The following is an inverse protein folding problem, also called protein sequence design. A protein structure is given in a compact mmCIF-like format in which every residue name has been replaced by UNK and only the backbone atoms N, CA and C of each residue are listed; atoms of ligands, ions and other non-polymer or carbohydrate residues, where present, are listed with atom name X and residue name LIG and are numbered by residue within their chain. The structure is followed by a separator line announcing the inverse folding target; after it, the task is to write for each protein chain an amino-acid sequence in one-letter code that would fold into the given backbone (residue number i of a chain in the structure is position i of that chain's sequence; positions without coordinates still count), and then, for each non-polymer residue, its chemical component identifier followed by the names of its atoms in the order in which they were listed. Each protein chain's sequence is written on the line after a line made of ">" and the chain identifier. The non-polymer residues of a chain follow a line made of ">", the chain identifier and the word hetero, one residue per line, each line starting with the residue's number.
data_IF_982254097983
#
_entry.id   IF_982254097983
#
_cell.length_a   1.000
_cell.length_b   1.000
_cell.length_c   1.000
_cell.angle_alpha   90.00
_cell.angle_beta   90.00
_cell.angle_gamma   90.00
#
_symmetry.space_group_name_H-M   'P 1'
#
loop_
_entity.id
_entity.type
_entity.pdbx_description
1 polymer ?
#
# COMPACT_ATOMS: atom_id res chain seq x y z
N UNK A 1 16.38 -12.75 3.16
CA UNK A 1 15.42 -11.46 2.61
C UNK A 1 14.84 -11.08 3.69
N UNK A 2 14.96 -9.89 4.44
CA UNK A 2 14.39 -9.32 5.30
C UNK A 2 13.36 -8.19 4.72
N UNK A 3 11.86 -9.20 4.74
CA UNK A 3 10.50 -8.77 4.77
C UNK A 3 10.14 -7.06 4.65
N UNK A 4 10.97 -6.73 6.06
CA UNK A 4 10.53 -5.60 6.24
C UNK A 4 11.22 -4.47 5.69
N UNK A 5 12.21 -4.52 4.75
CA UNK A 5 12.26 -3.25 4.05
C UNK A 5 11.45 -2.80 2.90
N UNK A 6 10.45 -3.58 3.28
CA UNK A 6 9.22 -3.82 1.81
C UNK A 6 8.02 -3.14 2.26
N UNK A 7 7.61 -1.83 1.76
CA UNK A 7 6.30 -1.37 2.48
C UNK A 7 5.16 -2.58 1.57
N UNK A 8 4.76 -3.12 2.54
CA UNK A 8 3.94 -4.33 1.31
C UNK A 8 2.81 -4.25 2.46
N UNK A 9 1.40 -4.20 1.79
CA UNK A 9 0.29 -4.70 1.99
C UNK A 9 -0.51 -5.50 1.35
N UNK A 10 -1.75 -6.27 2.20
CA UNK A 10 -2.79 -7.03 1.92
C UNK A 10 -3.83 -6.02 1.65
N UNK A 11 -4.35 -6.17 0.46
CA UNK A 11 -5.95 -5.54 0.10
C UNK A 11 -6.81 -5.95 0.21
N UNK A 12 -8.46 -5.65 1.00
CA UNK A 12 -9.66 -6.56 0.74
C UNK A 12 -9.99 -6.72 -1.17
N UNK A 13 -10.44 -7.89 -1.42
CA UNK A 13 -10.50 -8.20 -2.35
C UNK A 13 -11.68 -7.58 -2.99
N UNK A 14 -12.98 -7.11 -2.08
CA UNK A 14 -13.80 -6.11 -2.88
C UNK A 14 -13.25 -5.00 -3.45
N UNK A 15 -11.95 -4.33 -2.96
CA UNK A 15 -11.52 -3.16 -3.28
C UNK A 15 -10.58 -3.27 -4.66
N UNK A 16 -10.03 -4.45 -4.52
CA UNK A 16 -8.76 -5.25 -5.35
C UNK A 16 -9.67 -4.99 -6.84
N UNK A 17 -11.46 -5.99 -6.84
CA UNK A 17 -11.86 -5.98 -8.14
C UNK A 17 -12.44 -4.42 -8.08
N UNK A 18 -12.52 -3.60 -7.66
CA UNK A 18 -13.63 -2.72 -7.49
C UNK A 18 -12.46 -1.41 -8.26
N UNK A 19 -11.33 -1.62 -8.05
CA UNK A 19 -10.37 -0.44 -7.96
C UNK A 19 -9.51 -0.91 -9.44
N UNK A 20 -9.58 -2.10 -9.51
CA UNK A 20 -8.78 -2.43 -10.78
C UNK A 20 -7.49 -2.70 -10.20
N UNK A 21 -7.05 -2.76 -9.38
CA UNK A 21 -5.75 -2.91 -8.45
C UNK A 21 -4.78 -4.21 -8.74
N UNK A 22 -3.73 -4.23 -9.03
CA UNK A 22 -3.34 -5.41 -9.51
C UNK A 22 -1.91 -5.78 -8.42
N UNK A 23 -1.86 -7.01 -8.68
CA UNK A 23 -0.24 -7.41 -7.68
C UNK A 23 0.91 -6.63 -8.07
N UNK A 24 1.92 -6.10 -7.44
CA UNK A 24 2.64 -4.89 -7.81
C UNK A 24 2.44 -3.25 -8.02
N UNK A 25 1.42 -3.33 -8.09
CA UNK A 25 0.75 -1.78 -8.05
C UNK A 25 1.25 -1.20 -6.66
N UNK A 26 1.48 -0.09 -7.04
CA UNK A 26 1.89 1.17 -5.68
C UNK A 26 0.86 1.95 -5.21
N UNK A 27 0.69 2.15 -4.34
CA UNK A 27 -0.84 3.11 -3.65
C UNK A 27 0.02 4.07 -2.33
N UNK A 28 -0.42 5.05 -2.43
CA UNK A 28 -0.06 5.89 -1.15
C UNK A 28 -1.42 5.99 -0.19
N UNK A 29 -0.64 5.60 1.09
CA UNK A 29 -1.49 5.94 2.10
C UNK A 29 -1.13 7.01 2.85
N UNK A 30 -2.64 7.88 3.18
CA UNK A 30 -2.75 8.61 4.46
C UNK A 30 -3.98 8.99 5.28
N UNK A 31 -3.35 8.75 7.29
CA UNK A 31 -3.88 8.73 7.83
C UNK A 31 -3.58 7.91 8.71
N UNK A 32 -2.58 7.03 8.73
CA UNK A 32 -2.07 5.97 9.65
C UNK A 32 -0.22 6.63 10.58
N UNK A 33 -0.46 7.55 10.40
CA UNK A 33 0.90 8.92 11.11
C UNK A 33 2.11 8.13 10.48
N UNK A 34 2.97 7.77 11.11
CA UNK A 34 4.27 7.30 10.53
C UNK A 34 4.31 6.33 9.73
N UNK A 35 3.36 5.59 9.52
CA UNK A 35 2.83 4.60 8.30
C UNK A 35 2.60 5.23 7.00
N UNK A 36 2.54 6.48 7.06
CA UNK A 36 2.14 7.16 5.84
C UNK A 36 2.77 6.85 4.75
N UNK A 37 2.47 7.07 3.30
CA UNK A 37 3.67 7.13 2.29
C UNK A 37 3.33 5.98 1.12
N UNK A 38 4.22 5.05 0.33
CA UNK A 38 4.13 4.62 -0.46
C UNK A 38 4.33 3.46 -0.08
N UNK A 39 3.08 2.19 -0.63
CA UNK A 39 2.85 1.07 -0.24
C UNK A 39 2.70 0.29 -1.65
N UNK A 40 3.45 -0.76 -1.72
CA UNK A 40 3.30 -2.10 -2.84
C UNK A 40 2.08 -3.20 -2.36
N UNK A 41 1.38 -3.56 -3.58
CA UNK A 41 0.52 -4.48 -3.21
C UNK A 41 0.65 -5.79 -3.29
N UNK A 42 0.77 -6.46 -2.36
CA UNK A 42 1.47 -8.14 -2.79
C UNK A 42 0.60 -8.99 -2.34
N UNK A 43 -0.41 -8.48 -1.52
CA UNK A 43 -1.59 -10.04 -1.05
C UNK A 43 -3.07 -9.30 -1.04
N UNK A 44 -4.10 -10.07 -1.09
CA UNK A 44 -5.59 -9.61 -0.60
C UNK A 44 -5.98 -10.77 0.43
N UNK A 45 -6.35 -9.97 0.93
CA UNK A 45 -7.34 -10.14 2.31
C UNK A 45 -8.35 -11.65 2.35
N UNK A 46 -8.62 -12.41 3.22
CA UNK A 46 -9.13 -13.56 3.19
C UNK A 46 -10.84 -13.14 2.68
N UNK A 47 -11.61 -13.64 2.33
CA UNK A 47 -13.10 -13.37 1.47
C UNK A 47 -14.01 -12.89 2.40
N UNK A 48 -14.00 -13.16 3.82
CA UNK A 48 -14.73 -12.93 4.88
C UNK A 48 -14.25 -11.19 5.04
N UNK A 49 -13.61 -10.93 4.19
CA UNK A 49 -13.04 -9.26 3.92
C UNK A 49 -13.33 -9.09 3.32
N UNK A 50 -14.21 -8.99 1.86
CA UNK A 50 -14.68 -8.75 1.14
C UNK A 50 -15.86 -8.00 1.01
N UNK A 51 -15.36 -6.22 0.34
CA UNK A 51 -16.39 -5.54 -0.11
C UNK A 51 -16.48 -4.71 2.34
N UNK A 52 -15.44 -4.74 2.76
CA UNK A 52 -14.95 -3.95 4.21
C UNK A 52 -14.02 -2.87 3.93
N UNK A 53 -13.67 -2.54 2.57
CA UNK A 53 -13.13 -1.34 2.37
C UNK A 53 -11.98 -1.11 3.51
N UNK A 54 -11.08 -2.68 3.55
CA UNK A 54 -9.74 -2.94 4.65
C UNK A 54 -8.58 -3.19 4.33
N UNK A 55 -7.66 -2.84 4.26
CA UNK A 55 -6.05 -3.02 4.21
C UNK A 55 -5.62 -3.59 5.58
N UNK A 56 -4.44 -4.58 5.35
CA UNK A 56 -3.39 -4.65 6.34
C UNK A 56 -1.96 -4.54 5.63
N UNK A 57 -1.41 -3.66 6.98
CA UNK A 57 -0.08 -3.64 6.18
C UNK A 57 0.97 -4.03 7.30
N UNK A 58 1.91 -4.75 6.42
CA UNK A 58 3.21 -5.38 6.92
C UNK A 58 4.05 -4.55 7.62
N UNK A 59 4.32 -4.89 9.01
CA UNK A 59 5.13 -4.47 9.78
C UNK A 59 5.92 -5.13 10.77
N UNK A 60 6.70 -4.80 11.15
CA UNK A 60 8.02 -5.80 12.38
C UNK A 60 7.44 -5.72 13.40
N UNK A 61 7.52 -6.87 14.22
CA UNK A 61 7.88 -7.42 15.39
C UNK A 61 7.24 -6.36 16.90
N UNK A 62 8.68 -5.69 16.31
CA UNK A 62 8.41 -4.64 17.44
C UNK A 62 7.18 -3.66 17.29
N UNK A 63 6.70 -3.30 16.42
CA UNK A 63 5.26 -2.30 15.62
C UNK A 63 4.38 -2.10 16.85
N UNK A 64 4.26 -1.85 17.48
CA UNK A 64 2.51 -2.31 18.22
C UNK A 64 1.61 -2.49 17.11
N UNK A 65 0.93 -3.53 17.25
CA UNK A 65 -0.32 -3.49 16.38
C UNK A 65 -1.01 -1.86 16.40
N UNK A 66 -1.99 -1.62 15.81
CA UNK A 66 -2.93 -0.06 16.05
C UNK A 66 -4.13 -0.73 14.94
N UNK A 67 -5.12 0.04 14.97
CA UNK A 67 -6.46 0.00 14.36
C UNK A 67 -6.26 1.66 13.91
N UNK A 68 -6.90 1.64 13.03
CA UNK A 68 -6.92 3.13 12.05
C UNK A 68 -8.09 3.05 11.46
N UNK A 69 -8.99 4.47 11.41
CA UNK A 69 -10.65 4.53 10.59
C UNK A 69 -9.82 5.81 9.98
N UNK A 70 -10.79 5.88 9.05
CA UNK A 70 -11.35 7.02 7.79
C UNK A 70 -9.27 7.33 6.97
N UNK A 71 -9.01 5.71 6.73
CA UNK A 71 -7.72 6.44 6.11
C UNK A 71 -8.02 5.98 4.89
N UNK A 72 -6.63 7.04 3.89
CA UNK A 72 -7.18 7.39 2.67
C UNK A 72 -6.32 6.09 1.71
N UNK A 73 -6.63 5.69 0.83
CA UNK A 73 -5.69 4.63 -0.18
C UNK A 73 -5.90 5.18 -1.32
N UNK A 74 -5.27 5.98 -2.20
CA UNK A 74 -4.46 6.45 -3.56
C UNK A 74 -3.94 5.51 -4.48
N UNK A 75 -4.58 5.05 -5.38
CA UNK A 75 -3.68 4.69 -6.74
C UNK A 75 -2.49 4.94 -7.18
N UNK A 76 -1.68 4.99 -7.21
CA UNK A 76 -0.47 5.46 -8.08
C UNK A 76 0.11 5.02 -9.54
N UNK A 77 -0.16 5.93 -10.34
CA UNK A 77 -0.28 5.59 -11.53
C UNK A 77 1.31 6.24 -12.21
N UNK A 78 1.69 4.65 -12.82
CA UNK A 78 3.64 4.72 -13.53
C UNK A 78 3.56 5.93 -13.95
N UNK A 79 3.02 6.37 -14.89
CA UNK A 79 3.66 7.24 -15.80
C UNK A 79 3.59 8.81 -15.04
N UNK A 80 2.77 8.81 -13.74
CA UNK A 80 3.01 10.12 -12.86
C UNK A 80 4.57 9.84 -11.94
N UNK A 81 5.00 8.74 -11.93
CA UNK A 81 6.32 8.46 -11.46
C UNK A 81 7.13 8.11 -12.33
N UNK A 82 7.27 8.76 -13.69
CA UNK A 82 8.55 9.25 -14.60
C UNK A 82 9.59 9.98 -13.84
N UNK A 83 9.91 9.71 -12.81
CA UNK A 83 11.06 10.72 -12.61
C UNK A 83 12.05 11.20 -13.71
N UNK A 84 12.57 12.16 -14.04
CA UNK A 84 13.29 13.09 -14.77
C UNK A 84 13.93 12.59 -14.49
N UNK A 85 15.29 11.99 -14.71
CA UNK A 85 16.74 11.73 -14.57
C UNK A 85 17.36 12.82 -14.12
N UNK A 86 18.01 12.73 -12.96
CA UNK A 86 18.49 13.66 -12.67
C UNK A 86 19.77 14.36 -13.38
N UNK A 87 19.80 14.98 -14.27
CA UNK A 87 21.22 15.78 -14.89
C UNK A 87 21.96 16.14 -13.99
N UNK A 88 22.48 15.48 -13.34
CA UNK A 88 23.79 15.73 -12.86
C UNK A 88 25.01 16.44 -14.27
N UNK A 89 24.62 17.53 -14.58
CA UNK A 89 25.99 17.93 -15.21
C UNK A 89 27.41 18.32 -14.62
N UNK A 90 28.31 17.64 -14.61
CA UNK A 90 29.39 17.88 -14.31
C UNK A 90 30.12 18.70 -15.63
#
# INVERSE_FOLDING_TARGET
>A
MEPYKHRILAIDLGMFAKYEIKFGDIVYIEGIGEFNGLWQVQDVMNERYRGKDKIDILVDKSVKAGLWRDVKLYKVDKEALIINPFSNKK
#
